data_IF_273522220001
#
_entry.id   IF_273522220001
#
_cell.length_a   1.000
_cell.length_b   1.000
_cell.length_c   1.000
_cell.angle_alpha   90.00
_cell.angle_beta   90.00
_cell.angle_gamma   90.00
#
_symmetry.space_group_name_H-M   'P 1'
#
loop_
_entity.id
_entity.type
_entity.pdbx_description
1 polymer ?
#
# COMPACT_ATOMS: atom_id res chain seq x y z
N UNK A 1 -47.64 -1.80 -39.45
CA UNK A 1 -46.63 -1.07 -38.58
C UNK A 1 -45.15 -2.42 -38.51
N UNK A 2 -44.08 -1.95 -38.88
CA UNK A 2 -43.17 -2.40 -38.76
C UNK A 2 -42.93 -2.49 -36.80
N UNK A 3 -42.12 -3.94 -36.71
CA UNK A 3 -42.42 -4.18 -35.45
C UNK A 3 -40.61 -4.11 -34.96
N UNK A 4 -40.62 -3.06 -34.29
CA UNK A 4 -38.89 -3.15 -33.78
C UNK A 4 -38.43 -4.32 -32.56
N UNK A 5 -37.73 -5.11 -33.23
CA UNK A 5 -37.06 -5.81 -32.06
C UNK A 5 -35.86 -5.29 -31.59
N UNK A 6 -35.75 -5.44 -30.19
CA UNK A 6 -34.76 -5.09 -29.38
C UNK A 6 -33.11 -5.44 -29.57
N UNK A 7 -33.00 -4.61 -30.88
CA UNK A 7 -31.60 -5.07 -31.35
C UNK A 7 -30.51 -5.49 -30.15
N UNK A 8 -28.85 -5.01 -30.69
CA UNK A 8 -27.66 -5.34 -30.51
C UNK A 8 -27.60 -4.36 -28.88
N UNK A 9 -28.28 -3.75 -29.20
CA UNK A 9 -27.97 -2.18 -27.90
C UNK A 9 -28.28 -2.54 -26.56
N UNK A 10 -29.96 -3.72 -26.67
CA UNK A 10 -30.55 -3.76 -25.27
C UNK A 10 -29.24 -5.23 -24.56
N UNK A 11 -29.15 -6.42 -25.76
CA UNK A 11 -28.07 -6.91 -25.63
C UNK A 11 -26.78 -7.05 -24.71
N UNK A 12 -25.98 -5.60 -25.89
CA UNK A 12 -24.84 -5.19 -24.98
C UNK A 12 -25.32 -4.82 -23.40
N UNK A 13 -26.26 -3.57 -23.38
CA UNK A 13 -26.46 -3.71 -21.81
C UNK A 13 -26.21 -4.63 -20.82
N UNK A 14 -26.50 -5.48 -21.20
CA UNK A 14 -27.12 -6.69 -20.36
C UNK A 14 -25.46 -7.37 -20.50
N UNK A 15 -25.02 -7.72 -21.45
CA UNK A 15 -23.42 -8.26 -21.27
C UNK A 15 -22.44 -7.46 -20.41
N UNK A 16 -22.61 -6.07 -20.29
CA UNK A 16 -21.88 -5.07 -20.16
C UNK A 16 -21.85 -5.18 -18.58
N UNK A 17 -23.34 -5.39 -17.69
CA UNK A 17 -23.70 -5.81 -16.17
C UNK A 17 -23.11 -7.18 -16.12
N UNK A 18 -23.20 -8.06 -16.75
CA UNK A 18 -22.69 -9.57 -16.90
C UNK A 18 -21.77 -9.62 -17.09
N UNK A 19 -21.20 -8.80 -17.36
CA UNK A 19 -19.69 -9.09 -17.20
C UNK A 19 -18.65 -8.44 -16.47
N UNK A 20 -19.18 -7.02 -15.74
CA UNK A 20 -18.67 -6.65 -14.58
C UNK A 20 -19.05 -8.19 -13.13
N UNK A 21 -20.62 -8.61 -13.25
CA UNK A 21 -20.59 -9.91 -12.23
C UNK A 21 -20.39 -11.40 -11.88
N UNK A 22 -19.02 -11.18 -12.83
CA UNK A 22 -18.20 -12.92 -13.63
C UNK A 22 -17.21 -12.67 -12.15
N UNK A 23 -17.25 -14.09 -11.39
CA UNK A 23 -17.07 -14.28 -10.52
C UNK A 23 -18.13 -14.44 -9.50
N UNK A 24 -19.04 -13.53 -9.62
CA UNK A 24 -20.09 -13.75 -8.32
C UNK A 24 -20.99 -15.02 -8.29
N UNK A 25 -20.88 -15.47 -6.46
CA UNK A 25 -21.43 -17.05 -6.07
C UNK A 25 -23.02 -17.02 -6.75
N UNK A 26 -23.32 -18.09 -7.22
CA UNK A 26 -24.53 -19.07 -7.74
C UNK A 26 -25.09 -18.07 -8.71
N UNK A 27 -26.49 -17.99 -9.05
CA UNK A 27 -26.90 -17.21 -10.18
C UNK A 27 -26.91 -15.87 -10.16
N UNK A 28 -26.23 -14.89 -9.07
CA UNK A 28 -25.40 -13.85 -9.30
C UNK A 28 -24.55 -13.52 -10.62
N UNK A 29 -24.13 -14.09 -11.24
CA UNK A 29 -23.35 -14.33 -12.22
C UNK A 29 -24.00 -14.12 -13.48
N UNK A 30 -24.92 -14.97 -13.79
CA UNK A 30 -25.89 -15.59 -14.53
C UNK A 30 -26.71 -14.68 -15.14
N UNK A 31 -27.77 -14.84 -13.98
CA UNK A 31 -28.97 -14.06 -13.89
C UNK A 31 -29.12 -12.18 -14.19
N UNK A 32 -29.30 -11.46 -15.08
CA UNK A 32 -28.95 -10.21 -15.14
C UNK A 32 -30.15 -9.41 -13.75
N UNK A 33 -30.89 -9.31 -13.13
CA UNK A 33 -31.95 -9.09 -12.27
C UNK A 33 -31.07 -9.25 -10.90
N UNK A 34 -30.49 -10.45 -10.60
CA UNK A 34 -29.62 -10.26 -9.68
C UNK A 34 -28.35 -10.09 -9.64
N UNK A 35 -27.50 -9.53 -10.75
CA UNK A 35 -26.38 -9.23 -11.21
C UNK A 35 -26.22 -7.78 -10.91
N UNK A 36 -27.51 -6.89 -11.36
CA UNK A 36 -27.22 -5.65 -11.44
C UNK A 36 -27.25 -5.23 -9.71
N UNK A 37 -28.30 -6.20 -9.49
CA UNK A 37 -28.88 -5.02 -7.81
C UNK A 37 -27.27 -6.16 -7.40
N UNK A 38 -26.67 -6.81 -6.94
CA UNK A 38 -25.34 -7.12 -6.35
C UNK A 38 -24.43 -6.51 -6.48
N UNK A 39 -24.35 -5.77 -7.92
CA UNK A 39 -22.97 -4.78 -8.68
C UNK A 39 -23.53 -3.53 -7.76
N UNK A 40 -24.66 -3.12 -7.95
CA UNK A 40 -25.44 -1.48 -6.93
C UNK A 40 -24.75 -1.80 -5.20
N UNK A 41 -25.00 -3.12 -4.79
CA UNK A 41 -24.27 -3.01 -3.54
C UNK A 41 -23.29 -3.33 -3.22
N UNK A 42 -21.95 -4.09 -4.16
CA UNK A 42 -20.92 -3.89 -4.32
C UNK A 42 -20.07 -2.65 -4.57
N UNK A 43 -20.97 -2.11 -5.22
CA UNK A 43 -20.66 -0.42 -5.49
C UNK A 43 -20.35 0.73 -3.86
N UNK A 44 -21.56 0.48 -3.62
CA UNK A 44 -21.56 0.97 -2.12
C UNK A 44 -21.04 0.49 -1.28
N UNK A 45 -20.61 -0.98 -0.96
CA UNK A 45 -19.48 -1.60 -0.18
C UNK A 45 -18.19 -1.18 -0.38
N UNK A 46 -17.99 -1.35 -1.58
CA UNK A 46 -16.39 -0.28 -2.01
C UNK A 46 -16.05 1.10 -1.53
N UNK A 47 -17.16 1.62 -2.17
CA UNK A 47 -17.35 2.96 -1.37
C UNK A 47 -16.82 3.05 0.24
N UNK A 48 -17.99 2.49 1.12
CA UNK A 48 -17.92 2.33 2.43
C UNK A 48 -16.38 2.21 2.80
N UNK A 49 -15.88 0.76 2.60
CA UNK A 49 -15.00 0.27 3.07
C UNK A 49 -13.34 0.46 2.16
N UNK A 50 -13.29 1.72 1.53
CA UNK A 50 -12.24 2.27 0.78
C UNK A 50 -12.25 3.56 1.86
N UNK A 51 -13.04 4.20 2.70
CA UNK A 51 -13.23 4.87 3.86
C UNK A 51 -12.64 4.30 5.14
N UNK A 52 -13.20 2.82 5.02
CA UNK A 52 -12.72 2.41 6.70
C UNK A 52 -11.12 1.80 6.52
N UNK A 53 -10.33 1.54 5.29
CA UNK A 53 -9.61 0.87 5.20
C UNK A 53 -8.35 1.08 5.93
N UNK A 54 -8.14 3.08 6.00
CA UNK A 54 -7.41 3.42 6.71
C UNK A 54 -7.30 3.00 8.57
N UNK A 55 -8.55 3.04 8.80
CA UNK A 55 -8.91 2.53 10.32
C UNK A 55 -7.99 1.17 10.13
N UNK A 56 -8.60 0.22 9.49
CA UNK A 56 -8.09 -1.30 9.46
C UNK A 56 -6.51 -1.34 9.66
N UNK A 57 -5.96 -0.83 8.60
CA UNK A 57 -4.71 -1.20 8.28
C UNK A 57 -4.13 -0.23 10.26
N UNK A 58 -4.60 0.93 10.24
CA UNK A 58 -3.74 1.35 11.15
C UNK A 58 -3.93 0.25 12.78
N UNK A 59 -4.87 -0.92 13.23
CA UNK A 59 -5.63 -1.76 13.80
C UNK A 59 -4.61 -2.79 13.55
N UNK A 60 -3.63 -3.11 12.20
CA UNK A 60 -2.68 -3.88 11.79
C UNK A 60 -1.72 -3.36 12.41
N UNK A 61 -1.41 -2.41 12.26
CA UNK A 61 0.36 -2.09 12.46
C UNK A 61 0.57 -2.23 13.78
N UNK A 62 -1.05 -1.23 14.63
CA UNK A 62 -1.05 -1.47 16.33
C UNK A 62 -0.45 -2.64 16.65
N UNK A 63 -1.25 -4.17 16.29
CA UNK A 63 -1.05 -5.33 16.72
C UNK A 63 0.36 -5.41 16.61
N UNK A 64 1.10 -5.63 15.54
CA UNK A 64 2.03 -6.19 14.90
C UNK A 64 2.96 -4.78 15.73
N UNK A 65 3.18 -3.29 16.53
CA UNK A 65 3.98 -3.02 17.10
C UNK A 65 4.13 -3.64 18.61
N UNK A 66 2.47 -3.73 18.50
CA UNK A 66 2.26 -4.32 20.26
C UNK A 66 2.79 -6.21 20.40
N UNK A 67 2.57 -6.65 19.27
CA UNK A 67 3.96 -8.13 19.56
C UNK A 67 5.58 -7.42 19.75
N UNK A 68 5.60 -6.93 18.62
CA UNK A 68 7.24 -6.71 19.23
C UNK A 68 7.36 -5.76 20.32
N UNK A 69 6.68 -4.84 20.58
CA UNK A 69 6.95 -4.42 22.09
C UNK A 69 6.73 -5.25 23.73
N UNK A 70 5.86 -6.11 23.33
CA UNK A 70 5.92 -7.53 24.34
C UNK A 70 7.33 -8.22 24.16
N UNK A 71 7.74 -8.42 22.86
CA UNK A 71 9.28 -9.28 23.27
C UNK A 71 10.22 -8.59 23.42
N UNK A 72 10.52 -7.20 23.74
CA UNK A 72 11.58 -6.18 24.26
C UNK A 72 10.68 -5.96 26.05
N UNK A 73 9.84 -6.37 26.43
CA UNK A 73 9.37 -6.55 27.81
C UNK A 73 9.02 -4.66 28.18
N UNK A 74 8.18 -4.20 27.14
CA UNK A 74 7.68 -3.00 27.02
C UNK A 74 6.05 -3.08 26.74
N UNK A 75 5.15 -2.36 27.34
CA UNK A 75 3.71 -2.33 26.82
C UNK A 75 3.35 -1.30 25.75
N UNK A 76 2.34 -1.36 24.79
CA UNK A 76 2.68 -0.41 23.51
C UNK A 76 2.27 0.74 24.17
N UNK A 77 1.32 1.15 25.40
CA UNK A 77 0.99 2.37 25.46
C UNK A 77 2.03 3.05 26.16
N UNK A 78 3.16 2.54 27.23
CA UNK A 78 3.99 3.06 27.21
C UNK A 78 5.34 3.28 26.49
N UNK A 79 5.11 2.31 25.76
CA UNK A 79 6.45 2.66 24.70
C UNK A 79 5.86 4.30 23.39
N UNK A 80 4.64 3.93 23.43
CA UNK A 80 4.02 5.20 22.57
C UNK A 80 4.08 6.73 23.58
N UNK A 81 3.86 6.15 25.29
CA UNK A 81 3.86 7.60 25.88
C UNK A 81 6.01 8.31 25.81
N UNK A 82 6.63 7.25 25.54
CA UNK A 82 8.04 7.37 25.73
C UNK A 82 8.42 7.92 24.77
N UNK A 83 8.01 7.51 23.58
CA UNK A 83 8.46 8.23 22.29
C UNK A 83 7.93 9.43 22.02
N UNK A 84 6.66 10.05 23.20
CA UNK A 84 6.26 11.38 22.78
C UNK A 84 7.06 12.20 23.75
N UNK A 85 7.43 11.57 24.86
CA UNK A 85 8.14 12.17 25.93
C UNK A 85 9.54 12.50 25.26
N UNK A 86 10.14 11.56 24.70
CA UNK A 86 11.42 12.17 23.85
C UNK A 86 11.18 12.71 22.31
N UNK A 87 10.59 12.71 22.27
CA UNK A 87 10.35 14.24 20.90
C UNK A 87 10.42 13.32 19.83
N UNK A 88 10.44 12.19 19.89
CA UNK A 88 10.15 10.99 18.38
C UNK A 88 9.40 11.33 17.55
N UNK A 89 8.93 11.80 16.42
CA UNK A 89 7.92 11.85 15.72
C UNK A 89 7.88 10.47 14.74
N UNK A 90 7.48 9.26 15.05
CA UNK A 90 7.65 8.57 13.53
C UNK A 90 6.19 7.77 13.73
N UNK A 91 6.10 8.15 12.60
CA UNK A 91 4.49 7.45 11.90
C UNK A 91 4.73 5.78 12.09
N UNK A 92 3.29 5.23 12.63
CA UNK A 92 2.49 4.07 13.28
C UNK A 92 3.26 2.72 12.02
N UNK A 93 2.98 3.17 10.48
CA UNK A 93 3.16 2.49 9.65
C UNK A 93 4.72 2.02 9.68
N UNK A 94 5.33 3.31 9.43
CA UNK A 94 7.15 3.03 9.25
C UNK A 94 7.75 2.54 11.23
N UNK A 95 7.37 2.09 12.02
CA UNK A 95 7.37 1.43 13.26
C UNK A 95 6.80 -0.30 12.76
N UNK A 96 6.01 -0.18 12.91
CA UNK A 96 5.61 -1.66 12.01
C UNK A 96 6.25 -2.07 11.32
N UNK A 97 6.97 -1.24 10.11
CA UNK A 97 7.85 -2.27 8.90
C UNK A 97 8.85 -2.21 9.64
N UNK A 98 9.47 -1.19 10.33
CA UNK A 98 10.66 -1.52 11.35
C UNK A 98 10.60 -3.20 12.53
N UNK A 99 9.84 -2.71 12.58
CA UNK A 99 9.27 -4.06 14.24
C UNK A 99 9.48 -5.65 13.17
N UNK A 100 9.01 -5.69 11.47
CA UNK A 100 9.28 -6.50 10.73
C UNK A 100 10.50 -7.09 10.12
N UNK A 101 11.09 -6.16 9.74
CA UNK A 101 12.69 -6.22 8.94
C UNK A 101 13.69 -6.11 9.71
N UNK A 102 13.44 -5.00 10.74
CA UNK A 102 14.61 -4.92 11.61
C UNK A 102 14.36 -5.41 13.14
N UNK A 103 14.17 -5.73 12.89
CA UNK A 103 14.06 -6.08 14.94
C UNK A 103 14.95 -5.59 15.79
N UNK A 104 16.04 -5.30 15.43
CA UNK A 104 17.53 -4.90 16.36
C UNK A 104 17.56 -3.25 16.57
N UNK A 105 17.30 -2.65 15.04
CA UNK A 105 16.43 -1.26 15.24
C UNK A 105 15.37 -1.22 16.17
N UNK A 106 14.20 -2.02 16.12
CA UNK A 106 13.27 -1.56 16.75
C UNK A 106 13.52 -1.75 18.13
N UNK A 107 14.67 -2.56 18.74
CA UNK A 107 14.77 -2.26 20.32
C UNK A 107 15.98 -1.24 20.51
N UNK A 108 16.68 -0.62 19.22
CA UNK A 108 16.81 0.51 19.93
C UNK A 108 16.14 1.59 20.02
N UNK A 109 15.38 1.72 19.27
CA UNK A 109 13.72 2.58 19.51
C UNK A 109 13.18 2.57 20.46
N UNK A 110 12.85 1.26 21.39
CA UNK A 110 12.79 0.94 22.17
C UNK A 110 13.24 1.31 23.51
N UNK A 111 14.46 1.26 23.58
CA UNK A 111 15.62 1.80 24.75
C UNK A 111 15.14 3.32 24.76
N UNK A 112 15.47 4.07 23.03
CA UNK A 112 14.94 5.44 23.09
C UNK A 112 13.71 6.20 23.96
N UNK A 113 12.68 4.82 23.93
CA UNK A 113 11.22 5.28 24.68
C UNK A 113 11.09 4.80 26.16
N UNK A 114 12.07 3.85 26.77
CA UNK A 114 12.63 4.07 28.16
C UNK A 114 13.13 4.85 28.72
N UNK A 115 14.11 5.75 27.85
CA UNK A 115 14.78 6.93 28.47
C UNK A 115 13.87 7.81 29.05
N UNK A 116 12.99 7.91 27.60
CA UNK A 116 12.09 9.03 27.85
C UNK A 116 11.15 9.01 28.97
N UNK A 117 10.75 7.92 28.69
CA UNK A 117 9.86 7.31 30.44
C UNK A 117 10.81 8.02 31.91
N UNK A 118 12.31 7.53 32.09
CA UNK A 118 12.74 7.92 32.85
C UNK A 118 13.11 9.38 33.50
N UNK A 119 12.52 10.09 32.22
CA UNK A 119 13.21 11.63 32.06
C UNK A 119 14.83 11.94 32.22
N UNK A 120 15.12 10.96 31.28
CA UNK A 120 15.95 11.01 30.69
C UNK A 120 16.03 11.98 29.18
N UNK A 121 16.10 12.64 28.94
CA UNK A 121 16.19 13.37 27.50
C UNK A 121 17.11 12.76 26.41
N UNK A 122 17.48 11.55 26.21
CA UNK A 122 18.53 11.51 25.09
C UNK A 122 18.06 11.96 23.75
N UNK A 123 19.11 12.71 22.84
CA UNK A 123 18.84 13.58 22.24
C UNK A 123 18.10 13.26 20.96
N UNK A 124 17.15 13.62 20.20
CA UNK A 124 16.71 12.99 19.20
C UNK A 124 17.31 13.35 18.09
N UNK A 125 18.82 14.21 18.20
CA UNK A 125 19.77 14.22 16.96
C UNK A 125 20.22 13.54 16.58
N UNK A 126 20.51 11.98 17.17
CA UNK A 126 21.27 10.96 16.84
C UNK A 126 20.74 9.93 15.67
N UNK A 127 19.58 9.65 15.86
CA UNK A 127 18.73 8.99 14.92
C UNK A 127 18.64 9.57 13.46
N UNK A 128 18.37 11.32 13.53
CA UNK A 128 18.23 11.73 12.45
C UNK A 128 19.38 11.93 11.35
N UNK A 129 21.00 11.44 11.99
CA UNK A 129 22.16 11.79 11.03
C UNK A 129 22.23 10.06 10.60
N UNK A 130 22.19 9.35 10.69
CA UNK A 130 22.30 8.02 10.76
C UNK A 130 21.38 7.20 9.53
N UNK A 131 20.13 7.90 9.66
CA UNK A 131 18.94 7.47 8.07
C UNK A 131 19.77 8.65 7.01
N UNK A 132 19.89 9.89 7.33
CA UNK A 132 20.60 10.87 6.10
C UNK A 132 22.02 10.31 5.69
N UNK A 133 22.91 9.80 6.69
CA UNK A 133 24.06 9.12 5.67
C UNK A 133 23.57 7.75 4.90
N UNK A 134 22.41 6.78 5.49
CA UNK A 134 22.83 5.71 4.71
C UNK A 134 21.70 5.91 3.61
N UNK A 135 20.97 6.90 3.02
CA UNK A 135 20.16 7.17 2.09
C UNK A 135 20.78 8.02 1.57
N UNK A 136 22.26 9.32 1.50
CA UNK A 136 23.33 9.38 0.59
C UNK A 136 23.83 8.31 0.12
N UNK A 137 24.61 7.44 0.58
CA UNK A 137 25.19 6.09 0.45
C UNK A 137 24.59 5.03 -0.66
N UNK A 138 23.50 4.83 -0.27
CA UNK A 138 22.19 4.25 -1.61
C UNK A 138 22.07 5.06 -2.61
N UNK A 139 21.99 6.01 -2.95
CA UNK A 139 21.82 6.77 -4.38
C UNK A 139 22.89 7.35 -4.65
N UNK A 140 24.53 7.25 -4.22
CA UNK A 140 25.38 6.72 -5.28
C UNK A 140 25.67 5.90 -5.69
N UNK A 141 25.65 5.11 -4.78
CA UNK A 141 26.12 3.33 -5.28
C UNK A 141 24.74 2.45 -6.39
N UNK A 142 23.62 3.41 -6.74
CA UNK A 142 22.91 3.33 -7.88
C UNK A 142 23.01 4.48 -9.08
N UNK A 143 24.03 5.29 -8.84
CA UNK A 143 24.55 6.05 -9.99
C UNK A 143 25.04 5.97 -10.66
N UNK A 144 26.22 4.89 -10.16
CA UNK A 144 27.36 4.09 -10.62
C UNK A 144 27.13 2.82 -11.58
N UNK A 145 26.33 1.90 -11.51
CA UNK A 145 25.73 0.85 -12.18
C UNK A 145 24.60 0.93 -13.10
N UNK A 146 24.87 2.33 -14.28
CA UNK A 146 24.13 2.66 -15.37
C UNK A 146 24.81 3.09 -16.44
N UNK A 147 25.80 2.45 -17.31
CA UNK A 147 26.07 3.33 -18.75
C UNK A 147 25.73 1.91 -19.65
N UNK A 148 25.20 2.52 -20.74
CA UNK A 148 25.00 1.79 -21.94
C UNK A 148 24.46 0.85 -22.15
N UNK A 149 23.26 0.86 -22.61
CA UNK A 149 22.40 0.27 -23.76
C UNK A 149 21.16 0.80 -23.83
N UNK A 150 21.36 1.80 -24.62
CA UNK A 150 20.19 2.46 -25.98
C UNK A 150 20.95 3.42 -26.89
N UNK A 151 21.49 3.09 -27.61
CA UNK A 151 21.97 3.09 -28.94
C UNK A 151 22.05 2.01 -29.99
N UNK A 152 20.91 1.33 -30.38
CA UNK A 152 20.77 0.99 -31.68
C UNK A 152 19.49 -0.18 -31.88
N UNK A 153 18.48 0.53 -32.27
CA UNK A 153 17.16 0.29 -33.28
C UNK A 153 16.27 1.16 -33.24
N UNK A 154 16.90 2.27 -34.48
CA UNK A 154 15.85 3.21 -34.78
C UNK A 154 16.53 3.30 -36.15
N UNK A 155 16.51 2.29 -37.06
CA UNK A 155 16.65 2.62 -39.12
C UNK A 155 16.86 1.48 -39.58
N UNK A 156 15.46 0.80 -39.40
CA UNK A 156 14.84 -0.47 -40.33
C UNK A 156 13.23 -0.28 -40.30
N UNK A 157 12.72 0.93 -40.64
CA UNK A 157 11.62 0.64 -40.63
C UNK A 157 10.97 2.08 -42.47
N UNK A 158 11.83 2.43 -42.88
CA UNK A 158 11.15 3.07 -43.66
C UNK A 158 11.93 3.12 -45.48
N UNK A 159 11.85 2.10 -45.91
CA UNK A 159 12.58 1.24 -46.68
C UNK A 159 11.15 -0.03 -47.38
N UNK A 160 9.86 0.68 -47.29
CA UNK A 160 9.54 -1.02 -48.08
C UNK A 160 8.04 -0.46 -48.59
N UNK A 161 7.93 0.91 -49.49
CA UNK A 161 6.47 1.79 -49.69
C UNK A 161 6.91 2.36 -50.99
N UNK A 162 7.72 1.72 -51.85
CA UNK A 162 7.54 1.94 -53.74
C UNK A 162 7.95 1.20 -53.80
N UNK A 163 7.50 -0.20 -54.64
CA UNK A 163 7.12 -1.00 -55.73
C UNK A 163 6.01 -1.70 -55.74
N UNK A 164 4.70 -1.17 -56.00
CA UNK A 164 3.70 -1.82 -56.26
C UNK A 164 2.39 -0.97 -56.59
#
# INVERSE_FOLDING_TARGET
>A
MARVKGGTVARARRKKTLKEAKGYFGSKHRLYKTAKEQLLHSGVYAYRDRRQKKRDFRKLWITRINAACRENNISYSKFINGLSKAGVEINRKMLSEIAIDNPAAFAEIVNVAKAGLGGKAASAKEVKETKAKKVSEKKEEKTEKKPAAKKTTTKKATAKKEEK
#
